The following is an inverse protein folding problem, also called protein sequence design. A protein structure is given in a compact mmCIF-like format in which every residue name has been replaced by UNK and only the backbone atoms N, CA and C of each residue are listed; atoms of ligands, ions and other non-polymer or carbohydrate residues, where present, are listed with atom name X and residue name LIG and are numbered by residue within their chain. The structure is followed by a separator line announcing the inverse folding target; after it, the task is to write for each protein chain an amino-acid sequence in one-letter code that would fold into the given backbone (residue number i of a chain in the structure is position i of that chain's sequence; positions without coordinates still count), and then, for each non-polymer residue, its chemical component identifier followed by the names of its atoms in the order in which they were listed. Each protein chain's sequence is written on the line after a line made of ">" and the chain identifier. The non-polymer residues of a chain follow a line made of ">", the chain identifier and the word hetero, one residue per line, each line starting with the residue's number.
data_IF_279338657739
#
_entry.id   IF_279338657739
#
_cell.length_a   1.000
_cell.length_b   1.000
_cell.length_c   1.000
_cell.angle_alpha   90.00
_cell.angle_beta   90.00
_cell.angle_gamma   90.00
#
_symmetry.space_group_name_H-M   'P 1'
#
loop_
_entity.id
_entity.type
_entity.pdbx_description
1 polymer ?
#
# COMPACT_ATOMS: atom_id res chain seq x y z
N UNK A 1 -70.20 35.48 -3.53
CA UNK A 1 -69.09 35.03 -4.61
C UNK A 1 -69.22 33.35 -3.32
N UNK A 2 -70.18 32.64 -3.89
CA UNK A 2 -70.06 31.34 -2.93
C UNK A 2 -69.00 30.39 -3.26
N UNK A 3 -68.06 30.49 -1.74
CA UNK A 3 -66.95 29.80 -1.13
C UNK A 3 -67.80 28.66 -1.09
N UNK A 4 -67.02 27.19 -1.49
CA UNK A 4 -67.70 25.90 -1.60
C UNK A 4 -67.76 25.25 -0.55
N UNK A 5 -67.53 26.16 0.64
CA UNK A 5 -67.83 25.09 1.80
C UNK A 5 -68.57 26.11 2.90
N UNK A 6 -68.30 27.41 2.44
CA UNK A 6 -68.90 28.81 3.10
C UNK A 6 -67.64 29.02 4.51
N UNK A 7 -66.17 28.79 4.24
CA UNK A 7 -64.85 29.25 4.78
C UNK A 7 -64.63 30.45 4.32
N UNK A 8 -64.27 31.39 5.16
CA UNK A 8 -63.39 32.45 4.66
C UNK A 8 -61.84 32.44 3.93
N UNK A 9 -61.54 33.59 3.03
CA UNK A 9 -60.56 32.86 2.54
C UNK A 9 -58.95 32.91 2.95
N UNK A 10 -59.35 33.79 4.40
CA UNK A 10 -58.61 34.54 5.48
C UNK A 10 -57.98 33.10 6.11
N UNK A 11 -59.34 32.43 6.59
CA UNK A 11 -59.41 30.92 7.59
C UNK A 11 -58.14 30.32 5.74
N UNK A 12 -59.15 29.98 4.92
CA UNK A 12 -58.33 29.08 3.85
C UNK A 12 -56.66 29.45 3.74
N UNK A 13 -56.05 30.04 3.97
CA UNK A 13 -55.15 30.81 3.72
C UNK A 13 -54.02 30.56 4.58
N UNK A 14 -54.54 31.15 6.10
CA UNK A 14 -54.08 30.55 7.55
C UNK A 14 -53.88 28.79 7.66
N UNK A 15 -54.33 28.23 7.37
CA UNK A 15 -54.39 26.86 7.22
C UNK A 15 -53.40 26.24 6.28
N UNK A 16 -53.88 26.75 5.33
CA UNK A 16 -52.41 26.35 3.92
C UNK A 16 -51.01 26.88 4.91
N UNK A 17 -51.16 27.76 5.06
CA UNK A 17 -49.49 28.17 5.69
C UNK A 17 -49.44 27.40 7.02
N UNK A 18 -50.04 26.89 7.80
CA UNK A 18 -49.69 26.23 8.77
C UNK A 18 -49.16 25.05 8.29
N UNK A 19 -50.41 24.43 7.52
CA UNK A 19 -49.46 23.17 7.18
C UNK A 19 -48.36 22.83 6.44
N UNK A 20 -48.43 23.59 5.27
CA UNK A 20 -47.03 23.58 4.45
C UNK A 20 -45.79 23.96 4.86
N UNK A 21 -45.84 25.26 6.09
CA UNK A 21 -44.76 25.64 6.59
C UNK A 21 -44.25 24.22 7.94
N UNK A 22 -45.47 23.57 8.72
CA UNK A 22 -44.67 22.36 9.45
C UNK A 22 -44.40 21.76 8.54
N UNK A 23 -45.10 21.14 7.21
CA UNK A 23 -44.83 19.93 6.59
C UNK A 23 -43.38 20.41 5.94
N UNK A 24 -42.96 21.51 5.90
CA UNK A 24 -41.38 21.71 5.30
C UNK A 24 -40.79 21.60 6.58
N UNK A 25 -40.88 21.99 7.53
CA UNK A 25 -40.38 21.90 8.83
C UNK A 25 -39.93 20.22 8.64
N UNK A 26 -41.26 19.36 8.94
CA UNK A 26 -40.92 17.91 9.54
C UNK A 26 -39.74 17.08 7.81
N UNK A 27 -40.58 17.68 6.77
CA UNK A 27 -39.48 17.08 5.73
C UNK A 27 -38.10 17.39 5.92
N UNK A 28 -37.43 18.73 6.19
CA UNK A 28 -36.27 19.39 6.14
C UNK A 28 -35.46 18.36 7.48
N UNK A 29 -36.17 18.25 8.66
CA UNK A 29 -35.85 17.36 10.17
C UNK A 29 -35.13 16.04 9.09
N UNK A 30 -36.33 15.55 8.96
CA UNK A 30 -35.99 14.08 8.09
C UNK A 30 -34.93 14.46 7.37
N UNK A 31 -34.93 14.99 6.33
CA UNK A 31 -33.23 14.84 5.50
C UNK A 31 -32.70 14.72 6.15
N UNK A 32 -32.28 16.23 7.29
CA UNK A 32 -31.01 16.61 8.25
C UNK A 32 -31.13 14.80 9.12
N UNK A 33 -31.44 14.94 9.86
CA UNK A 33 -31.21 14.02 10.94
C UNK A 33 -30.68 12.38 10.12
N UNK A 34 -31.38 12.21 8.79
CA UNK A 34 -31.10 10.89 8.38
C UNK A 34 -29.77 10.97 7.36
N UNK A 35 -29.26 12.39 7.22
CA UNK A 35 -27.96 12.44 6.91
C UNK A 35 -26.77 12.37 7.95
N UNK A 36 -26.83 12.44 9.08
CA UNK A 36 -25.64 12.65 10.29
C UNK A 36 -26.47 10.99 10.73
N UNK A 37 -27.75 10.28 11.25
CA UNK A 37 -27.80 9.26 12.35
C UNK A 37 -28.56 7.95 10.90
N UNK A 38 -27.64 6.85 11.26
CA UNK A 38 -28.26 5.78 10.97
C UNK A 38 -27.48 4.55 11.92
N UNK A 39 -28.25 3.83 12.11
CA UNK A 39 -28.12 2.54 13.26
C UNK A 39 -27.60 1.41 11.99
N UNK A 40 -26.48 0.74 12.37
CA UNK A 40 -25.95 -0.31 11.04
C UNK A 40 -26.86 -1.76 11.01
N UNK A 41 -27.76 -2.17 12.09
CA UNK A 41 -28.85 -2.77 11.83
C UNK A 41 -30.22 -2.34 11.93
N UNK A 42 -31.19 -2.89 10.89
CA UNK A 42 -32.68 -2.46 10.72
C UNK A 42 -32.26 -0.98 10.13
N UNK A 43 -31.90 -0.51 9.35
CA UNK A 43 -32.02 0.63 8.39
C UNK A 43 -33.00 0.83 7.83
N UNK A 44 -33.88 -0.15 7.56
CA UNK A 44 -35.35 0.25 6.65
C UNK A 44 -36.29 0.23 7.58
N UNK A 45 -35.97 -0.27 8.51
CA UNK A 45 -36.98 -0.06 9.88
C UNK A 45 -36.83 0.67 10.75
N UNK A 46 -35.70 1.18 11.00
CA UNK A 46 -35.19 2.52 11.27
C UNK A 46 -35.95 3.75 10.48
N UNK A 47 -36.26 4.40 9.44
CA UNK A 47 -36.37 4.96 8.64
C UNK A 47 -37.95 4.89 8.52
N UNK A 48 -38.48 4.17 8.35
CA UNK A 48 -40.17 3.52 8.41
C UNK A 48 -40.95 4.11 9.61
N UNK A 49 -40.19 3.70 10.64
CA UNK A 49 -40.62 4.12 12.11
C UNK A 49 -40.24 5.46 12.37
N UNK A 50 -39.44 6.15 12.08
CA UNK A 50 -38.94 7.14 12.38
C UNK A 50 -39.33 8.47 11.70
N UNK A 51 -39.67 8.63 10.03
CA UNK A 51 -40.51 9.20 9.45
C UNK A 51 -42.05 8.85 9.58
N UNK A 52 -42.44 7.85 10.41
CA UNK A 52 -44.04 7.81 10.98
C UNK A 52 -43.91 8.59 12.06
N UNK A 53 -42.95 8.09 13.25
CA UNK A 53 -43.41 9.39 14.43
C UNK A 53 -43.34 11.00 13.82
N UNK A 54 -42.18 10.94 13.26
CA UNK A 54 -42.77 12.80 12.90
C UNK A 54 -43.81 12.88 12.33
N UNK A 55 -44.45 12.15 11.09
CA UNK A 55 -45.54 12.51 10.36
C UNK A 55 -46.95 12.33 11.29
N UNK A 56 -46.69 11.15 12.66
CA UNK A 56 -47.67 11.71 13.47
C UNK A 56 -47.65 13.06 14.40
N UNK A 57 -46.40 13.20 14.77
CA UNK A 57 -46.21 14.60 15.31
C UNK A 57 -45.94 15.73 14.69
N UNK A 58 -46.21 16.11 13.39
CA UNK A 58 -46.56 16.81 12.79
C UNK A 58 -48.25 17.16 12.32
N UNK A 59 -48.74 15.74 12.06
CA UNK A 59 -50.33 15.50 11.71
C UNK A 59 -50.73 16.73 12.89
N UNK A 60 -50.57 15.97 14.51
CA UNK A 60 -50.87 16.35 15.69
C UNK A 60 -50.94 18.50 16.21
N UNK A 61 -49.52 18.33 16.15
CA UNK A 61 -48.69 19.74 16.07
C UNK A 61 -49.65 20.77 14.90
N UNK A 62 -50.44 20.36 13.76
CA UNK A 62 -51.00 21.40 12.83
C UNK A 62 -52.46 21.18 13.10
N UNK A 63 -52.89 19.81 13.40
CA UNK A 63 -54.72 19.93 14.36
C UNK A 63 -54.34 21.03 15.80
N UNK A 64 -53.72 20.38 16.28
CA UNK A 64 -53.66 21.16 17.85
C UNK A 64 -53.83 23.07 17.79
N UNK A 65 -52.45 23.00 16.64
CA UNK A 65 -52.51 24.68 16.49
C UNK A 65 -54.08 25.40 15.24
N UNK A 66 -54.17 24.65 14.29
CA UNK A 66 -55.52 25.09 14.06
C UNK A 66 -56.69 25.12 14.61
N UNK A 67 -56.86 24.13 15.73
CA UNK A 67 -58.27 23.86 16.07
C UNK A 67 -57.83 25.21 17.47
N UNK A 68 -57.27 25.29 18.24
CA UNK A 68 -57.08 26.53 18.89
C UNK A 68 -57.43 27.78 18.47
N UNK A 69 -56.67 27.94 16.99
CA UNK A 69 -57.04 29.25 16.14
C UNK A 69 -58.46 29.41 15.88
N UNK A 70 -59.26 28.44 15.66
CA UNK A 70 -60.64 28.77 15.23
C UNK A 70 -61.49 27.67 16.25
N UNK A 71 -61.57 27.82 17.62
CA UNK A 71 -62.11 27.37 18.18
C UNK A 71 -63.88 27.57 18.24
N UNK A 72 -64.23 28.73 17.91
CA UNK A 72 -65.20 29.13 17.80
C UNK A 72 -66.26 28.91 16.36
N UNK A 73 -65.15 28.28 15.30
CA UNK A 73 -65.71 28.08 14.90
C UNK A 73 -66.25 27.08 13.95
N UNK A 74 -67.31 26.20 14.46
CA UNK A 74 -67.73 24.86 14.18
C UNK A 74 -67.60 24.57 12.94
N UNK A 75 -68.28 24.95 12.25
CA UNK A 75 -68.37 24.67 10.40
C UNK A 75 -66.73 24.13 10.17
N UNK A 76 -65.73 25.21 10.48
CA UNK A 76 -64.44 25.00 10.50
C UNK A 76 -63.47 23.55 11.03
N UNK A 77 -64.21 23.73 12.13
CA UNK A 77 -63.79 22.76 12.85
C UNK A 77 -63.82 21.03 12.65
N UNK A 78 -65.37 20.74 12.22
CA UNK A 78 -65.82 19.79 11.39
C UNK A 78 -65.16 19.27 10.16
N UNK A 79 -65.06 20.20 9.22
CA UNK A 79 -63.87 20.24 8.32
C UNK A 79 -62.88 19.95 8.26
N UNK A 80 -61.89 20.26 9.63
CA UNK A 80 -60.94 19.72 9.67
C UNK A 80 -60.70 18.39 10.35
N UNK A 81 -61.78 17.88 10.77
CA UNK A 81 -61.56 16.53 11.34
C UNK A 81 -61.83 15.69 10.33
N UNK A 82 -62.88 15.88 9.54
CA UNK A 82 -63.14 15.29 8.03
C UNK A 82 -62.17 15.44 7.49
N UNK A 83 -60.83 16.49 7.30
CA UNK A 83 -60.24 16.20 6.23
C UNK A 83 -59.17 15.65 6.64
N UNK A 84 -58.82 15.60 7.97
CA UNK A 84 -57.51 14.75 9.00
C UNK A 84 -57.09 13.95 8.64
N UNK A 85 -57.99 12.85 8.18
CA UNK A 85 -56.98 11.55 7.84
C UNK A 85 -56.62 11.48 6.25
N UNK A 86 -57.16 12.56 5.25
CA UNK A 86 -56.43 13.10 3.64
C UNK A 86 -55.18 13.95 3.81
N UNK A 87 -55.01 14.61 4.69
CA UNK A 87 -53.74 15.50 5.14
C UNK A 87 -53.01 14.65 5.72
N UNK A 88 -53.18 13.58 6.79
CA UNK A 88 -52.50 12.30 7.50
C UNK A 88 -51.79 11.52 6.21
N UNK A 89 -52.18 11.20 5.10
CA UNK A 89 -52.02 10.22 4.31
C UNK A 89 -51.29 11.02 3.53
N UNK A 90 -51.25 12.11 3.07
CA UNK A 90 -50.40 13.07 1.50
C UNK A 90 -49.28 13.37 2.39
N UNK A 91 -49.05 14.28 3.90
CA UNK A 91 -48.10 14.44 4.59
C UNK A 91 -47.17 12.90 5.16
N UNK A 92 -48.13 11.87 5.42
CA UNK A 92 -47.16 10.71 5.34
C UNK A 92 -46.85 10.56 3.97
N UNK A 93 -46.93 10.64 2.61
CA UNK A 93 -46.33 9.72 2.19
C UNK A 93 -45.11 10.51 1.73
N UNK A 94 -45.45 12.27 1.71
CA UNK A 94 -44.34 13.21 1.24
C UNK A 94 -42.95 12.82 2.31
N UNK A 95 -43.33 12.80 3.26
CA UNK A 95 -42.00 12.75 5.10
C UNK A 95 -41.39 11.31 4.45
N UNK A 96 -42.63 10.20 3.83
CA UNK A 96 -41.75 8.88 4.31
C UNK A 96 -40.97 9.04 2.72
N UNK A 97 -41.40 9.14 1.88
CA UNK A 97 -40.73 9.55 0.65
C UNK A 97 -39.69 10.13 1.06
N UNK A 98 -39.31 11.29 1.09
CA UNK A 98 -37.65 11.97 1.15
C UNK A 98 -36.79 11.24 1.90
N UNK A 99 -37.41 10.59 3.00
CA UNK A 99 -36.78 9.84 4.03
C UNK A 99 -36.43 8.41 3.04
N UNK A 100 -36.49 7.86 2.54
CA UNK A 100 -35.95 6.94 1.46
C UNK A 100 -35.33 7.29 0.61
N UNK A 101 -35.92 8.76 -0.13
CA UNK A 101 -34.85 9.38 -1.34
C UNK A 101 -33.60 9.58 -0.58
N UNK A 102 -33.68 10.24 0.62
CA UNK A 102 -32.43 10.70 1.11
C UNK A 102 -31.66 9.55 1.71
N UNK A 103 -31.98 8.53 2.11
CA UNK A 103 -31.54 7.56 2.56
C UNK A 103 -30.57 6.70 1.71
N UNK A 104 -31.09 6.53 0.10
CA UNK A 104 -30.74 5.54 -0.64
C UNK A 104 -29.71 7.01 -1.64
N UNK A 105 -29.85 7.91 -1.97
CA UNK A 105 -29.05 8.68 -2.49
C UNK A 105 -27.43 8.81 -1.69
N UNK A 106 -27.71 9.01 0.12
CA UNK A 106 -26.40 8.76 0.47
C UNK A 106 -25.94 7.03 0.35
N UNK A 107 -26.86 6.19 0.60
CA UNK A 107 -26.08 4.53 0.40
C UNK A 107 -25.11 4.34 -0.66
N UNK A 108 -26.30 5.26 -2.15
CA UNK A 108 -25.10 5.03 -3.61
C UNK A 108 -24.12 6.03 -3.03
N UNK A 109 -23.78 6.87 -2.84
CA UNK A 109 -22.79 7.70 -2.35
C UNK A 109 -21.63 6.74 -1.51
N UNK A 110 -22.00 6.08 -0.14
CA UNK A 110 -21.20 6.10 0.30
C UNK A 110 -20.52 4.62 -0.50
N UNK A 111 -21.30 3.89 -1.36
CA UNK A 111 -21.21 2.54 -2.06
C UNK A 111 -20.13 2.90 -2.92
N UNK A 112 -20.14 3.88 -3.58
CA UNK A 112 -18.88 4.79 -4.69
C UNK A 112 -18.10 5.25 -3.96
N UNK A 113 -18.07 5.98 -2.92
CA UNK A 113 -17.12 5.93 -1.92
C UNK A 113 -15.91 4.69 -1.56
N UNK A 114 -16.82 3.93 -1.53
CA UNK A 114 -15.90 2.32 -0.96
C UNK A 114 -15.51 1.95 -2.45
N UNK A 115 -15.92 2.10 -3.53
CA UNK A 115 -15.74 1.41 -4.73
C UNK A 115 -14.29 2.20 -5.38
N UNK A 116 -14.32 3.43 -5.15
CA UNK A 116 -13.02 4.35 -5.42
C UNK A 116 -12.20 4.18 -4.56
N UNK A 117 -12.44 3.95 -3.33
CA UNK A 117 -11.55 3.83 -2.29
C UNK A 117 -10.45 2.35 -2.79
N UNK A 118 -11.03 1.47 -2.91
CA UNK A 118 -10.77 -0.22 -3.24
C UNK A 118 -10.36 0.19 -4.61
N UNK A 119 -11.08 0.43 -6.19
CA UNK A 119 -9.94 1.25 -7.03
C UNK A 119 -8.61 1.76 -7.50
N UNK A 120 -8.46 2.85 -5.87
CA UNK A 120 -7.10 2.84 -5.63
C UNK A 120 -6.06 2.61 -4.91
N UNK A 121 -6.77 1.77 -4.14
CA UNK A 121 -6.02 0.80 -3.35
C UNK A 121 -5.26 -0.26 -4.53
N UNK A 122 -5.93 -1.13 -5.15
CA UNK A 122 -6.01 -1.66 -6.37
C UNK A 122 -4.40 -1.19 -7.40
N UNK A 123 -5.22 0.49 -7.50
CA UNK A 123 -3.97 0.99 -8.82
C UNK A 123 -2.94 0.71 -8.17
N UNK A 124 -1.94 1.45 -6.33
CA UNK A 124 -1.19 1.53 -5.48
C UNK A 124 -0.87 0.43 -5.78
N UNK A 125 -1.36 -0.88 -5.48
CA UNK A 125 -1.16 -2.30 -5.30
C UNK A 125 -0.41 -3.03 -6.53
N UNK A 126 -0.99 -2.67 -7.63
CA UNK A 126 -0.31 -3.00 -9.30
C UNK A 126 1.05 -1.91 -9.53
N UNK A 127 0.81 -0.28 -9.06
CA UNK A 127 2.18 0.26 -8.99
C UNK A 127 3.21 0.22 -8.43
N UNK A 128 2.70 -0.78 -7.04
CA UNK A 128 3.78 -1.60 -6.23
C UNK A 128 4.24 -2.46 -6.83
N UNK A 129 3.79 -3.38 -7.31
CA UNK A 129 4.05 -4.63 -8.01
C UNK A 129 4.75 -4.70 -9.02
N UNK A 130 4.64 -3.36 -10.55
CA UNK A 130 5.57 -3.17 -11.31
C UNK A 130 6.49 -2.17 -10.78
N UNK A 131 6.65 -1.92 -10.07
CA UNK A 131 8.01 -1.02 -9.56
C UNK A 131 8.91 -2.13 -8.78
N UNK A 132 8.31 -3.25 -8.03
CA UNK A 132 9.06 -4.09 -7.66
C UNK A 132 10.03 -4.68 -8.73
N UNK A 133 8.72 -5.42 -9.40
CA UNK A 133 9.64 -6.13 -10.82
C UNK A 133 10.38 -5.27 -11.64
N UNK A 134 10.31 -4.04 -11.68
CA UNK A 134 11.64 -2.91 -13.12
C UNK A 134 12.72 -2.84 -11.79
N UNK A 135 12.27 -2.73 -10.30
CA UNK A 135 13.59 -3.29 -9.51
C UNK A 135 14.37 -4.19 -9.65
N UNK A 136 14.00 -5.17 -9.86
CA UNK A 136 14.29 -6.53 -9.93
C UNK A 136 15.15 -6.98 -11.19
N UNK A 137 14.86 -6.20 -12.22
CA UNK A 137 15.90 -6.34 -13.21
C UNK A 137 16.61 -5.66 -13.40
N UNK A 138 17.17 -4.89 -12.66
CA UNK A 138 18.55 -4.32 -12.17
C UNK A 138 19.09 -3.44 -14.10
N UNK A 139 18.13 -2.66 -14.16
CA UNK A 139 17.91 -1.89 -15.58
C UNK A 139 19.21 -1.13 -15.94
N UNK A 140 20.30 -0.72 -15.41
CA UNK A 140 21.58 -0.27 -15.80
C UNK A 140 22.66 -1.44 -15.65
N UNK A 141 22.59 -2.52 -14.66
CA UNK A 141 23.20 -4.09 -15.22
C UNK A 141 23.19 -4.61 -16.51
N UNK A 142 21.72 -4.64 -16.89
CA UNK A 142 21.20 -5.16 -17.97
C UNK A 142 21.67 -4.30 -19.29
N UNK A 143 21.38 -2.74 -19.09
CA UNK A 143 22.14 -2.26 -20.33
C UNK A 143 23.79 -2.10 -20.68
N UNK A 144 24.55 -2.27 -19.10
CA UNK A 144 26.06 -2.23 -19.32
C UNK A 144 25.97 -3.54 -20.07
N UNK A 145 25.49 -4.81 -19.63
CA UNK A 145 25.63 -6.20 -20.15
C UNK A 145 25.77 -5.90 -21.54
N UNK A 146 24.39 -5.82 -21.88
CA UNK A 146 24.40 -5.67 -23.39
C UNK A 146 25.21 -4.58 -24.55
N UNK A 147 25.66 -3.54 -23.72
CA UNK A 147 26.64 -2.30 -24.43
C UNK A 147 27.97 -3.25 -24.74
N UNK A 148 28.19 -3.92 -23.50
CA UNK A 148 29.27 -4.71 -23.43
C UNK A 148 29.12 -6.12 -24.44
N UNK A 149 28.53 -6.75 -25.07
CA UNK A 149 27.76 -8.05 -26.17
C UNK A 149 28.17 -7.21 -27.15
N UNK A 150 27.18 -6.03 -27.18
CA UNK A 150 27.70 -5.28 -28.46
C UNK A 150 28.84 -5.21 -29.05
N UNK A 151 30.06 -4.68 -27.73
CA UNK A 151 31.25 -4.37 -28.21
C UNK A 151 31.98 -5.69 -29.07
N UNK A 152 31.43 -6.85 -27.97
CA UNK A 152 32.31 -7.74 -28.23
C UNK A 152 31.93 -8.56 -29.77
N UNK A 153 30.52 -8.27 -30.34
CA UNK A 153 29.97 -9.13 -31.53
C UNK A 153 30.77 -9.22 -32.22
N UNK A 154 31.48 -7.98 -32.62
CA UNK A 154 32.17 -7.74 -34.03
C UNK A 154 33.88 -8.39 -33.83
N UNK A 155 34.00 -8.05 -32.75
CA UNK A 155 35.89 -8.82 -32.42
C UNK A 155 35.99 -9.89 -31.97
N UNK A 156 35.04 -10.57 -30.77
CA UNK A 156 35.15 -11.46 -30.11
C UNK A 156 34.47 -12.39 -29.92
N UNK A 157 33.27 -13.17 -31.14
CA UNK A 157 32.41 -13.45 -30.91
C UNK A 157 31.71 -14.92 -30.15
N UNK A 158 32.82 -15.32 -29.70
CA UNK A 158 32.82 -16.73 -28.58
C UNK A 158 32.45 -15.96 -27.80
N UNK A 159 33.15 -15.02 -26.91
CA UNK A 159 32.71 -14.49 -25.64
C UNK A 159 32.21 -13.61 -25.69
N UNK A 160 31.11 -12.76 -26.60
CA UNK A 160 29.84 -12.67 -26.66
C UNK A 160 28.26 -13.52 -26.40
N UNK A 161 29.44 -14.68 -26.92
CA UNK A 161 27.77 -16.01 -26.64
C UNK A 161 28.10 -16.41 -25.25
N UNK A 162 29.08 -16.86 -25.16
CA UNK A 162 29.35 -17.05 -23.46
C UNK A 162 28.56 -15.47 -22.46
N UNK A 163 28.95 -14.52 -23.14
CA UNK A 163 28.07 -13.60 -22.12
C UNK A 163 26.63 -13.60 -22.30
N UNK A 164 26.27 -13.72 -23.39
CA UNK A 164 24.66 -14.24 -23.64
C UNK A 164 24.40 -15.18 -22.84
N UNK A 165 24.97 -16.84 -22.89
CA UNK A 165 24.12 -17.30 -22.23
C UNK A 165 24.62 -17.24 -20.44
N UNK A 166 25.57 -16.31 -19.82
CA UNK A 166 25.86 -16.36 -18.20
C UNK A 166 24.57 -15.09 -18.29
N UNK A 167 23.97 -13.96 -18.71
CA UNK A 167 23.20 -13.04 -18.61
C UNK A 167 22.00 -13.80 -18.70
N UNK A 168 21.52 -14.64 -19.73
CA UNK A 168 20.33 -15.71 -19.30
C UNK A 168 20.21 -16.40 -18.07
N UNK A 169 21.24 -16.77 -17.67
CA UNK A 169 21.34 -17.80 -16.56
C UNK A 169 21.16 -17.35 -15.25
N UNK A 170 22.09 -15.44 -15.27
CA UNK A 170 21.52 -14.76 -14.29
C UNK A 170 19.87 -14.15 -14.42
N UNK A 171 19.53 -13.75 -14.98
CA UNK A 171 17.97 -13.27 -15.40
C UNK A 171 16.91 -14.72 -14.98
N UNK A 172 17.48 -16.04 -15.28
CA UNK A 172 16.59 -16.90 -14.75
C UNK A 172 16.19 -17.33 -13.05
N UNK A 173 18.36 -16.45 -12.72
CA UNK A 173 18.02 -17.09 -11.76
C UNK A 173 17.20 -15.97 -10.15
N UNK A 174 17.44 -14.43 -11.03
CA UNK A 174 16.98 -13.53 -10.35
C UNK A 174 15.16 -14.08 -10.28
N UNK A 175 14.53 -14.66 -11.13
CA UNK A 175 13.00 -14.16 -11.44
C UNK A 175 12.79 -15.74 -10.47
N UNK A 176 13.41 -17.28 -10.68
CA UNK A 176 12.91 -18.23 -9.72
C UNK A 176 13.38 -18.17 -8.19
N UNK A 177 14.64 -16.95 -7.63
CA UNK A 177 14.92 -16.90 -6.16
C UNK A 177 13.73 -16.25 -5.47
N UNK A 178 12.41 -15.54 -6.08
CA UNK A 178 11.64 -14.94 -5.34
C UNK A 178 11.08 -15.37 -3.91
N UNK A 179 10.60 -16.31 -4.43
CA UNK A 179 9.73 -17.48 -3.44
C UNK A 179 10.16 -17.85 -2.55
N UNK A 180 11.46 -17.95 -1.87
CA UNK A 180 12.47 -18.55 -1.17
C UNK A 180 12.64 -18.09 -0.18
N UNK A 181 11.99 -18.15 1.78
CA UNK A 181 12.75 -17.37 2.14
C UNK A 181 14.18 -17.68 2.68
N UNK A 182 14.86 -18.59 2.62
CA UNK A 182 16.44 -19.27 2.95
C UNK A 182 16.70 -20.00 1.91
N UNK A 183 17.98 -19.57 1.44
CA UNK A 183 18.55 -20.69 0.33
C UNK A 183 19.86 -21.22 1.21
N UNK A 184 20.93 -22.03 0.71
CA UNK A 184 21.90 -22.46 1.01
C UNK A 184 23.11 -21.27 0.64
N UNK A 185 23.74 -21.09 1.34
CA UNK A 185 25.08 -20.25 1.01
C UNK A 185 25.62 -20.32 -0.15
N UNK A 186 25.76 -21.94 -0.89
CA UNK A 186 25.95 -22.75 -1.60
C UNK A 186 25.32 -21.81 -3.28
N UNK A 187 24.23 -21.41 -2.84
CA UNK A 187 23.51 -21.14 -3.89
C UNK A 187 23.44 -19.69 -4.03
N UNK A 188 23.65 -18.80 -2.98
CA UNK A 188 23.42 -17.89 -3.21
C UNK A 188 24.93 -17.11 -3.57
N UNK A 189 26.05 -17.94 -3.46
CA UNK A 189 27.68 -17.81 -3.84
C UNK A 189 27.62 -18.15 -5.37
N UNK A 190 26.70 -19.15 -6.00
CA UNK A 190 26.97 -19.36 -7.27
C UNK A 190 25.94 -18.33 -7.89
N UNK A 191 25.66 -17.97 -7.44
CA UNK A 191 24.55 -16.97 -8.01
C UNK A 191 25.19 -15.76 -8.22
N UNK A 192 26.23 -15.54 -7.12
CA UNK A 192 26.86 -14.22 -6.96
C UNK A 192 27.85 -13.89 -8.21
N UNK A 193 28.11 -15.79 -8.38
CA UNK A 193 30.13 -15.86 -9.13
C UNK A 193 29.44 -15.24 -10.58
N UNK A 194 27.90 -15.98 -11.18
CA UNK A 194 27.64 -15.16 -12.46
C UNK A 194 27.34 -14.20 -12.56
N UNK A 195 26.66 -13.21 -11.63
CA UNK A 195 27.06 -11.75 -11.60
C UNK A 195 28.67 -11.35 -11.89
N UNK A 196 29.10 -11.65 -10.55
CA UNK A 196 30.64 -11.24 -10.92
C UNK A 196 31.43 -11.63 -12.26
N UNK A 197 31.20 -12.64 -12.69
CA UNK A 197 31.51 -12.89 -14.47
C UNK A 197 30.91 -11.93 -15.23
N UNK A 198 29.89 -11.68 -15.58
CA UNK A 198 29.42 -10.78 -16.47
C UNK A 198 29.73 -9.27 -16.25
N UNK A 199 30.21 -8.77 -14.71
CA UNK A 199 30.92 -7.25 -14.43
C UNK A 199 32.30 -7.79 -14.99
N UNK A 200 33.29 -9.05 -14.85
CA UNK A 200 34.37 -8.93 -15.28
C UNK A 200 34.49 -8.99 -16.72
N UNK A 201 34.06 -9.24 -17.46
CA UNK A 201 33.63 -9.61 -18.57
C UNK A 201 33.43 -7.62 -19.70
N UNK A 202 32.98 -6.72 -18.65
CA UNK A 202 32.54 -5.89 -18.64
C UNK A 202 33.70 -4.80 -18.41
N UNK A 203 34.36 -5.22 -17.40
CA UNK A 203 35.41 -4.48 -16.73
C UNK A 203 37.15 -4.74 -16.83
N UNK A 204 37.41 -5.84 -17.50
CA UNK A 204 38.06 -6.70 -18.02
C UNK A 204 39.38 -6.94 -16.69
N UNK A 205 40.59 -6.92 -17.12
CA UNK A 205 41.20 -6.96 -16.08
C UNK A 205 41.37 -6.17 -14.80
N UNK A 206 40.27 -4.72 -14.80
CA UNK A 206 40.06 -4.12 -14.00
C UNK A 206 39.68 -4.82 -12.82
N UNK A 207 39.26 -5.70 -12.73
CA UNK A 207 38.17 -6.37 -11.55
C UNK A 207 38.66 -7.66 -11.51
N UNK A 208 39.13 -8.27 -10.31
CA UNK A 208 39.41 -9.60 -9.82
C UNK A 208 38.71 -9.84 -8.73
N UNK A 209 38.50 -11.43 -8.54
CA UNK A 209 37.48 -11.24 -7.28
C UNK A 209 37.74 -12.69 -6.90
N UNK A 210 37.76 -12.70 -5.34
CA UNK A 210 38.33 -13.97 -4.98
C UNK A 210 37.43 -14.44 -3.81
N UNK A 211 37.04 -15.77 -3.25
CA UNK A 211 36.01 -16.04 -3.25
C UNK A 211 36.39 -17.50 -2.32
N UNK A 212 36.40 -17.12 -1.04
CA UNK A 212 36.66 -18.33 -0.57
C UNK A 212 36.27 -18.39 1.03
N UNK A 213 35.39 -19.80 1.17
CA UNK A 213 34.29 -20.37 1.79
C UNK A 213 34.97 -21.15 2.81
N UNK A 214 35.08 -21.50 3.94
CA UNK A 214 35.70 -22.68 4.96
C UNK A 214 34.81 -23.93 4.71
N UNK A 215 35.35 -24.59 5.09
CA UNK A 215 34.36 -26.44 5.06
C UNK A 215 33.06 -26.35 5.72
N UNK A 216 31.81 -26.98 5.49
CA UNK A 216 30.98 -26.92 5.81
C UNK A 216 29.78 -25.71 5.44
N UNK A 217 30.33 -24.44 5.11
CA UNK A 217 30.05 -23.00 4.82
C UNK A 217 28.53 -23.21 3.92
N UNK A 218 28.86 -24.45 2.89
CA UNK A 218 27.49 -24.39 1.93
C UNK A 218 26.40 -24.80 2.40
N UNK A 219 26.22 -25.35 3.16
CA UNK A 219 25.12 -25.55 3.64
C UNK A 219 24.29 -24.57 4.55
N UNK A 220 24.72 -23.49 5.17
CA UNK A 220 24.26 -22.95 6.24
C UNK A 220 23.40 -21.94 5.73
N UNK A 221 22.67 -21.29 6.23
CA UNK A 221 21.31 -20.53 5.15
C UNK A 221 21.53 -19.25 5.41
N UNK A 222 21.37 -18.33 4.10
CA UNK A 222 21.13 -16.91 3.85
C UNK A 222 19.86 -16.73 3.21
N UNK A 223 18.95 -15.22 3.73
CA UNK A 223 18.35 -15.16 2.83
C UNK A 223 18.65 -14.54 1.07
N UNK A 224 18.03 -15.04 0.43
CA UNK A 224 18.41 -15.22 -1.09
C UNK A 224 18.61 -13.63 -1.08
N UNK A 225 19.66 -13.16 -2.61
CA UNK A 225 20.16 -11.93 -2.95
C UNK A 225 20.28 -10.90 -1.76
N UNK A 226 20.92 -11.38 -0.71
CA UNK A 226 21.23 -10.28 0.46
C UNK A 226 22.74 -9.90 0.18
N UNK A 227 23.38 -11.12 -0.04
CA UNK A 227 25.09 -10.63 -0.77
C UNK A 227 25.13 -9.61 -2.01
N UNK A 228 24.36 -9.67 -2.99
CA UNK A 228 24.39 -9.01 -4.33
C UNK A 228 24.54 -7.59 -4.28
N UNK A 229 23.77 -6.85 -3.25
CA UNK A 229 24.25 -5.18 -3.15
C UNK A 229 24.86 -4.82 -2.57
N UNK A 230 25.59 -5.80 -1.84
CA UNK A 230 27.31 -5.23 -1.05
C UNK A 230 28.00 -5.65 -2.06
N UNK A 231 28.14 -6.38 -3.00
CA UNK A 231 29.16 -6.72 -3.84
C UNK A 231 28.89 -5.68 -5.17
N UNK A 232 27.74 -5.65 -5.09
CA UNK A 232 27.12 -4.00 -6.27
C UNK A 232 28.11 -2.84 -5.79
N UNK A 233 27.75 -2.79 -4.32
CA UNK A 233 28.91 -1.60 -3.58
C UNK A 233 29.95 -1.29 -3.66
N UNK A 234 30.26 -3.02 -3.37
CA UNK A 234 31.94 -3.10 -3.30
C UNK A 234 32.32 -2.61 -5.01
N UNK A 235 31.76 -2.77 -6.13
CA UNK A 235 31.79 -2.90 -7.59
C UNK A 235 32.24 -1.28 -8.05
N UNK A 236 31.11 -0.44 -7.60
CA UNK A 236 30.58 0.82 -7.40
C UNK A 236 31.50 1.72 -7.10
N UNK A 237 32.03 1.29 -5.82
CA UNK A 237 33.35 2.64 -4.97
C UNK A 237 34.45 2.02 -5.33
N UNK A 238 35.16 0.68 -5.83
CA UNK A 238 35.78 0.48 -6.44
C UNK A 238 36.26 0.59 -7.64
N UNK A 239 35.52 0.84 -8.87
CA UNK A 239 36.08 0.80 -10.34
C UNK A 239 35.50 2.68 -10.52
N UNK A 240 34.16 2.98 -9.86
CA UNK A 240 33.59 4.32 -10.58
C UNK A 240 34.59 5.66 -10.84
N UNK A 241 35.75 5.55 -9.86
CA UNK A 241 36.51 7.18 -9.82
C UNK A 241 38.01 6.27 -9.53
N UNK A 242 38.57 5.05 -9.76
CA UNK A 242 39.59 5.07 -9.85
C UNK A 242 39.84 4.26 -11.93
N UNK A 243 41.22 4.66 -11.97
CA UNK A 243 41.71 4.02 -13.38
C UNK A 243 42.25 2.14 -12.87
N UNK A 244 42.72 1.93 -12.17
CA UNK A 244 43.58 0.83 -11.14
C UNK A 244 42.74 -0.22 -11.60
N UNK A 245 43.42 -1.34 -11.14
CA UNK A 245 42.52 -2.64 -10.83
C UNK A 245 42.36 -2.77 -9.74
N UNK A 246 40.96 -3.45 -9.30
CA UNK A 246 40.24 -3.74 -7.93
C UNK A 246 40.61 -5.22 -8.22
N UNK A 247 40.67 -5.62 -6.64
CA UNK A 247 40.24 -6.51 -6.18
C UNK A 247 39.43 -7.25 -5.13
N UNK A 248 38.20 -7.72 -5.47
CA UNK A 248 36.65 -7.72 -4.40
C UNK A 248 37.37 -9.47 -3.84
N UNK A 249 37.11 -9.10 -2.24
CA UNK A 249 37.55 -10.36 -1.10
C UNK A 249 36.47 -10.62 -0.86
N UNK A 250 35.91 -11.93 -0.97
CA UNK A 250 34.31 -12.25 -0.33
C UNK A 250 35.00 -13.33 0.80
N UNK A 251 34.83 -13.53 2.07
CA UNK A 251 34.95 -14.59 2.77
C UNK A 251 33.55 -15.17 3.71
N UNK A 252 33.44 -16.31 3.60
CA UNK A 252 32.41 -17.13 4.58
C UNK A 252 33.36 -17.55 5.40
N UNK A 253 33.05 -17.56 6.48
CA UNK A 253 33.23 -18.53 7.93
C UNK A 253 31.78 -18.43 8.80
N UNK A 254 32.04 -19.19 10.21
CA UNK A 254 31.33 -19.20 11.13
C UNK A 254 32.16 -18.80 12.58
N UNK A 255 31.08 -17.87 13.30
CA UNK A 255 31.31 -17.83 14.38
C UNK A 255 30.02 -17.18 15.05
N UNK A 256 30.18 -18.10 16.46
CA UNK A 256 29.11 -18.42 17.55
C UNK A 256 27.93 -18.22 16.89
N UNK A 257 27.62 -19.67 16.22
CA UNK A 257 26.21 -19.96 15.99
C UNK A 257 26.03 -19.14 14.27
N UNK A 258 26.87 -17.90 14.24
CA UNK A 258 26.34 -17.35 13.50
C UNK A 258 26.87 -17.22 11.51
N UNK A 259 26.53 -17.66 10.36
CA UNK A 259 27.17 -17.09 9.26
C UNK A 259 27.83 -15.97 9.20
N UNK A 260 29.27 -15.81 9.03
CA UNK A 260 29.76 -14.09 8.77
C UNK A 260 30.29 -14.52 7.35
N UNK A 261 29.96 -13.31 6.53
CA UNK A 261 30.12 -13.15 5.57
C UNK A 261 30.90 -11.95 5.43
N UNK A 262 31.76 -11.55 4.75
CA UNK A 262 33.05 -10.67 4.75
C UNK A 262 32.93 -9.78 3.19
N UNK A 263 32.49 -9.36 2.68
CA UNK A 263 32.95 -8.28 1.24
C UNK A 263 34.16 -7.11 1.86
N UNK A 264 34.89 -7.11 1.05
CA UNK A 264 36.27 -6.34 0.99
C UNK A 264 36.64 -5.78 -0.25
N UNK A 265 36.83 -4.71 -0.44
CA UNK A 265 37.42 -3.70 -1.51
C UNK A 265 38.34 -2.86 -1.45
N UNK A 266 38.90 -2.06 -2.55
CA UNK A 266 39.53 -1.16 -1.76
C UNK A 266 38.88 -0.27 -1.78
N UNK A 267 39.32 1.35 -1.12
CA UNK A 267 38.67 2.31 -0.34
C UNK A 267 40.03 3.29 -0.68
N UNK A 268 39.40 4.44 -1.02
CA UNK A 268 40.22 5.74 -1.00
C UNK A 268 39.97 6.56 0.02
N UNK A 269 40.47 7.01 0.99
CA UNK A 269 40.34 7.40 2.26
C UNK A 269 40.09 8.95 2.03
N UNK A 270 40.50 9.30 0.71
CA UNK A 270 40.40 11.07 0.34
C UNK A 270 38.19 11.06 -0.23
N UNK A 271 38.19 10.01 -0.72
CA UNK A 271 36.78 10.14 -0.78
C UNK A 271 35.81 10.02 0.55
N UNK A 272 35.97 10.31 1.32
CA UNK A 272 35.27 9.83 2.94
C UNK A 272 34.55 11.33 3.52
N UNK A 273 34.57 12.49 2.39
CA UNK A 273 34.76 13.72 3.15
C UNK A 273 33.77 14.27 1.63
N UNK A 274 33.30 13.20 0.72
CA UNK A 274 32.18 13.80 -0.67
C UNK A 274 31.17 13.45 -0.01
N UNK A 275 29.80 13.96 0.21
CA UNK A 275 28.85 13.94 0.25
C UNK A 275 28.00 13.08 -0.69
N UNK A 276 28.60 13.03 -2.04
CA UNK A 276 27.76 12.44 -3.49
C UNK A 276 28.14 10.51 -2.97
N UNK A 277 28.98 10.27 -2.42
CA UNK A 277 29.50 8.67 -2.21
C UNK A 277 28.53 7.76 -1.89
N UNK A 278 27.75 7.78 -2.71
CA UNK A 278 26.29 6.99 -2.27
C UNK A 278 25.34 7.75 -0.93
N UNK A 279 24.27 7.15 -1.45
CA UNK A 279 22.91 7.26 -0.34
C UNK A 279 22.68 6.58 1.14
N UNK A 280 23.85 5.36 0.90
CA UNK A 280 23.69 4.27 1.78
C UNK A 280 22.19 3.97 1.55
N UNK A 281 22.16 3.74 0.61
CA UNK A 281 20.58 3.30 0.53
C UNK A 281 20.74 1.71 -0.01
N UNK A 282 21.53 1.04 -0.37
CA UNK A 282 21.95 -0.67 -0.39
C UNK A 282 22.38 -0.95 1.12
N UNK A 283 23.09 -0.73 1.69
CA UNK A 283 23.34 -1.01 2.60
C UNK A 283 22.01 -0.78 4.09
N UNK A 284 21.96 0.76 4.26
CA UNK A 284 20.51 0.90 4.58
C UNK A 284 19.47 -0.59 4.36
N UNK A 285 19.14 -0.70 3.21
CA UNK A 285 17.91 -1.75 2.92
C UNK A 285 18.34 -3.17 3.85
N UNK A 286 19.85 -3.75 3.47
CA UNK A 286 20.46 -4.76 3.71
C UNK A 286 20.09 -4.45 5.56
N UNK A 287 20.56 -3.65 6.15
CA UNK A 287 19.91 -3.40 7.36
C UNK A 287 18.66 -3.63 8.01
N UNK A 288 17.99 -2.73 7.07
CA UNK A 288 16.35 -2.78 7.65
C UNK A 288 16.08 -4.66 7.22
N UNK A 289 16.33 -4.91 6.36
CA UNK A 289 16.09 -6.22 6.09
C UNK A 289 16.54 -7.35 7.18
N UNK A 290 18.07 -7.39 7.57
CA UNK A 290 18.34 -8.00 8.68
C UNK A 290 17.01 -7.46 10.14
N UNK A 291 17.10 -6.35 9.95
CA UNK A 291 16.30 -6.09 11.36
C UNK A 291 14.72 -6.79 11.54
N UNK A 292 14.12 -7.05 9.88
CA UNK A 292 12.94 -6.91 10.42
C UNK A 292 12.83 -8.63 10.23
N UNK A 293 13.80 -9.45 10.10
CA UNK A 293 13.59 -11.17 9.75
C UNK A 293 14.70 -11.43 11.57
N UNK A 294 15.58 -10.49 12.17
CA UNK A 294 16.12 -11.10 13.15
C UNK A 294 16.05 -9.86 14.19
N UNK A 295 15.02 -9.12 14.11
CA UNK A 295 15.22 -7.63 15.31
C UNK A 295 16.62 -7.09 15.74
N UNK A 296 17.87 -7.66 15.19
CA UNK A 296 18.77 -7.30 15.79
C UNK A 296 19.76 -6.16 14.57
N UNK A 297 20.27 -5.34 15.31
CA UNK A 297 20.84 -4.15 14.95
C UNK A 297 22.54 -4.49 14.33
N UNK A 298 23.13 -5.39 15.03
CA UNK A 298 24.02 -5.65 15.21
C UNK A 298 25.33 -6.73 14.02
N UNK A 299 24.03 -6.95 13.56
CA UNK A 299 23.98 -8.07 11.85
C UNK A 299 24.14 -7.57 10.88
N UNK A 300 24.90 -6.28 10.72
CA UNK A 300 25.74 -5.94 9.74
C UNK A 300 26.44 -4.57 10.14
N UNK A 301 27.89 -4.60 10.16
CA UNK A 301 28.94 -3.90 10.43
C UNK A 301 29.86 -3.57 9.04
N UNK A 302 30.58 -1.96 9.25
CA UNK A 302 31.50 -1.53 7.85
C UNK A 302 32.50 -1.17 8.61
N UNK A 303 33.54 -1.73 8.53
CA UNK A 303 35.19 -1.42 8.94
C UNK A 303 35.83 -0.71 7.53
N UNK A 304 36.69 0.57 7.72
CA UNK A 304 37.81 1.10 7.13
C UNK A 304 38.96 0.37 7.87
N UNK A 305 39.85 0.49 7.36
CA UNK A 305 41.53 -0.39 7.41
C UNK A 305 42.23 0.47 6.65
N UNK A 306 42.93 1.38 6.64
CA UNK A 306 43.72 1.91 5.55
C UNK A 306 43.02 2.28 4.25
N UNK A 307 43.11 1.82 3.39
CA UNK A 307 43.00 1.69 1.93
C UNK A 307 41.92 0.50 1.18
N UNK A 308 40.91 -0.31 2.90
CA UNK A 308 40.26 -1.67 2.49
C UNK A 308 38.82 -0.80 3.09
N UNK A 309 38.05 -1.00 2.77
CA UNK A 309 36.54 -0.77 3.18
C UNK A 309 36.29 -2.44 3.22
N UNK A 310 35.59 -3.07 4.18
CA UNK A 310 34.93 -4.31 4.86
C UNK A 310 33.80 -4.04 5.08
N UNK A 311 32.41 -5.14 4.84
CA UNK A 311 31.31 -5.20 5.21
C UNK A 311 31.10 -6.58 5.64
N UNK A 312 30.76 -6.53 6.82
CA UNK A 312 30.66 -7.76 7.12
C UNK A 312 28.96 -7.71 7.45
N UNK A 313 28.25 -9.15 7.38
CA UNK A 313 27.11 -9.44 7.33
C UNK A 313 27.23 -10.96 8.26
N UNK A 314 26.25 -9.95 9.76
CA UNK A 314 26.16 -11.67 10.13
C UNK A 314 24.96 -12.29 10.16
N UNK A 315 24.61 -13.85 9.78
CA UNK A 315 23.52 -14.17 9.88
C UNK A 315 23.47 -15.38 10.54
N UNK A 316 22.23 -15.70 11.35
CA UNK A 316 21.84 -16.30 12.99
C UNK A 316 21.27 -17.60 11.98
N UNK A 317 22.35 -18.70 12.42
CA UNK A 317 21.50 -19.69 11.85
C UNK A 317 21.03 -20.26 12.72
N UNK A 318 19.26 -20.59 12.18
CA UNK A 318 18.23 -21.37 12.88
C UNK A 318 19.09 -22.91 13.39
N UNK A 319 19.61 -23.23 15.03
CA UNK A 319 19.45 -24.38 15.06
C UNK A 319 18.35 -25.07 15.60
N UNK A 320 18.62 -26.35 14.49
CA UNK A 320 17.74 -27.12 14.54
C UNK A 320 17.72 -27.82 15.79
N UNK A 321 16.01 -27.37 16.20
CA UNK A 321 15.58 -27.83 17.53
C UNK A 321 15.00 -29.05 17.70
N UNK A 322 14.97 -30.01 16.42
CA UNK A 322 14.32 -31.05 16.36
C UNK A 322 15.02 -32.49 16.64
N UNK A 323 16.48 -32.29 16.79
CA UNK A 323 17.80 -33.23 17.50
C UNK A 323 17.92 -33.67 18.94
N UNK A 324 17.46 -32.49 19.63
CA UNK A 324 17.15 -32.66 21.28
C UNK A 324 16.47 -33.85 21.91
N UNK A 325 15.45 -34.39 21.12
CA UNK A 325 14.79 -34.83 21.75
C UNK A 325 14.05 -36.19 21.42
N UNK A 326 14.77 -36.88 21.08
CA UNK A 326 15.25 -38.89 21.30
C UNK A 326 16.50 -39.40 22.20
#
# INVERSE_FOLDING_TARGET
>A
MNYWLGIDLVISAIDSAVHTILLAGAVALVAQTLAFYRPMKGKYSFVAIFTGAVSLVWAGVVICILRSIYSDNLLYVQWLSDTTPIRFALGWTVITGTGFIAFFTYEMQEQQEALARKEAAEKLAREAELYKLRQQLQPHFLFNSLNSINALVSIRPEEAREMIQKLSDFLRGTLKKEDQLWIPLKEELQYLRLYLDIEKVRFRHRLTTDIVEEDGMQHMQIPPMLLQPVVENAIKFGLYDTTEAININIRASQENGLLKVSVSNPFDPALQHQPSLGTGFGLNSIRRRLYLLFARQDLLETHIDGQLFTTIIKVPQLHDKSSSDR
#
